data_IF_972666402210
#
_entry.id   IF_972666402210
#
_cell.length_a   1.000
_cell.length_b   1.000
_cell.length_c   1.000
_cell.angle_alpha   90.00
_cell.angle_beta   90.00
_cell.angle_gamma   90.00
#
_symmetry.space_group_name_H-M   'P 1'
#
loop_
_entity.id
_entity.type
_entity.pdbx_description
1 polymer ?
#
# COMPACT_ATOMS: atom_id res chain seq x y z
N UNK A 1 -3.99 -16.35 -16.78
CA UNK A 1 -3.26 -14.97 -17.00
C UNK A 1 -1.71 -15.79 -16.01
N UNK A 2 -0.90 -16.33 -16.74
CA UNK A 2 0.19 -17.15 -15.70
C UNK A 2 0.32 -16.44 -14.11
N UNK A 3 1.51 -17.37 -13.50
CA UNK A 3 2.02 -17.06 -12.61
C UNK A 3 3.25 -15.42 -12.68
N UNK A 4 3.52 -15.59 -14.25
CA UNK A 4 4.20 -14.63 -14.67
C UNK A 4 3.89 -13.66 -14.86
N UNK A 5 2.80 -12.56 -14.72
CA UNK A 5 2.22 -11.14 -14.77
C UNK A 5 1.91 -10.68 -13.74
N UNK A 6 2.35 -9.45 -13.35
CA UNK A 6 1.46 -8.42 -12.53
C UNK A 6 1.13 -7.37 -13.12
N UNK A 7 -0.15 -7.07 -12.03
CA UNK A 7 -0.47 -5.43 -13.00
C UNK A 7 -0.30 -4.43 -11.88
N UNK A 8 0.52 -3.34 -12.61
CA UNK A 8 0.81 -2.38 -12.25
C UNK A 8 -0.27 -1.18 -12.05
N UNK A 9 -0.69 -0.89 -10.89
CA UNK A 9 -2.08 0.51 -10.94
C UNK A 9 -1.04 1.96 -10.77
N UNK A 10 -1.79 2.60 -11.44
CA UNK A 10 -1.62 4.12 -11.48
C UNK A 10 -3.03 4.83 -11.41
N UNK A 11 -3.27 5.84 -10.65
CA UNK A 11 -4.50 6.42 -10.40
C UNK A 11 -4.31 8.01 -10.18
N UNK A 12 -5.41 8.93 -10.16
CA UNK A 12 -6.09 9.98 -10.11
C UNK A 12 -6.93 9.86 -9.83
N UNK A 13 -7.10 11.43 -9.28
CA UNK A 13 -8.52 11.93 -9.70
C UNK A 13 -9.09 13.03 -10.78
N UNK A 14 -9.87 12.85 -11.25
CA UNK A 14 -10.68 13.83 -12.86
C UNK A 14 -12.11 13.98 -12.57
N UNK A 15 -11.83 15.58 -13.08
CA UNK A 15 -13.17 16.04 -12.43
C UNK A 15 -13.91 14.71 -11.51
N UNK A 16 -13.44 14.93 -10.12
CA UNK A 16 -14.39 14.48 -9.12
C UNK A 16 -14.10 12.78 -8.35
N UNK A 17 -13.75 12.05 -9.65
CA UNK A 17 -14.00 10.88 -9.91
C UNK A 17 -12.79 10.12 -10.34
N UNK A 18 -12.80 8.76 -9.58
CA UNK A 18 -11.49 8.30 -9.56
C UNK A 18 -11.04 7.55 -10.62
N UNK A 19 -10.13 7.75 -11.09
CA UNK A 19 -9.62 7.22 -12.59
C UNK A 19 -8.40 6.49 -12.32
N UNK A 20 -8.12 5.00 -13.12
CA UNK A 20 -7.06 4.27 -12.72
C UNK A 20 -6.34 3.66 -14.08
N UNK A 21 -5.42 2.97 -14.28
CA UNK A 21 -5.25 2.27 -15.68
C UNK A 21 -4.42 1.24 -14.54
N UNK A 22 -4.31 0.00 -14.98
CA UNK A 22 -3.55 -1.78 -14.93
C UNK A 22 -3.03 -2.11 -16.43
N UNK A 23 -1.46 -1.46 -16.05
CA UNK A 23 -0.27 -2.03 -16.83
C UNK A 23 0.09 -3.32 -16.53
N UNK A 24 -0.22 -4.04 -17.31
CA UNK A 24 0.50 -5.77 -17.12
C UNK A 24 1.93 -5.59 -17.56
N UNK A 25 2.71 -6.01 -16.78
CA UNK A 25 4.20 -5.70 -16.86
C UNK A 25 4.99 -7.67 -16.46
N UNK A 26 5.81 -8.30 -17.07
CA UNK A 26 6.36 -9.47 -16.91
C UNK A 26 6.95 -9.25 -15.45
N UNK A 27 6.70 -10.31 -14.48
CA UNK A 27 7.10 -10.25 -13.07
C UNK A 27 8.63 -10.49 -12.67
N UNK A 28 9.45 -11.29 -13.32
CA UNK A 28 11.04 -11.46 -13.26
C UNK A 28 11.63 -9.85 -14.09
N UNK A 29 11.34 -9.44 -15.22
CA UNK A 29 11.76 -8.16 -15.22
C UNK A 29 11.69 -6.84 -14.38
N UNK A 30 9.90 -7.23 -13.58
CA UNK A 30 9.52 -6.01 -12.49
C UNK A 30 10.53 -6.28 -11.24
N UNK A 31 10.78 -7.23 -11.17
CA UNK A 31 11.66 -8.00 -9.68
C UNK A 31 12.80 -7.38 -9.74
N UNK A 32 13.67 -8.40 -11.00
CA UNK A 32 15.34 -8.08 -11.62
C UNK A 32 15.61 -7.13 -11.91
N UNK A 33 15.23 -6.06 -13.09
CA UNK A 33 15.37 -4.58 -13.65
C UNK A 33 15.65 -3.71 -13.29
N UNK A 34 16.14 -3.36 -12.85
CA UNK A 34 15.65 -1.48 -12.45
C UNK A 34 15.07 -0.69 -13.31
N UNK A 35 15.82 -0.96 -14.46
CA UNK A 35 15.43 -0.09 -15.84
C UNK A 35 13.99 -0.41 -16.47
N UNK A 36 14.02 -1.23 -15.92
CA UNK A 36 13.01 -2.11 -16.71
C UNK A 36 11.79 -1.36 -16.11
N UNK A 37 11.79 -1.93 -14.62
CA UNK A 37 11.15 -1.56 -13.67
C UNK A 37 10.19 0.29 -13.74
N UNK A 38 11.52 0.68 -13.59
CA UNK A 38 11.89 2.34 -14.00
C UNK A 38 10.87 3.03 -15.61
N UNK A 39 10.88 2.16 -16.47
CA UNK A 39 10.44 2.09 -17.87
C UNK A 39 8.62 2.20 -17.69
N UNK A 40 8.27 0.43 -17.11
CA UNK A 40 7.11 0.41 -16.58
C UNK A 40 6.33 1.12 -15.46
N UNK A 41 7.05 2.12 -15.04
CA UNK A 41 6.11 2.65 -14.03
C UNK A 41 6.35 4.52 -15.03
N UNK A 42 6.92 4.50 -15.81
CA UNK A 42 6.89 6.06 -16.76
C UNK A 42 5.65 5.79 -17.52
N UNK A 43 5.67 4.20 -18.14
CA UNK A 43 4.41 3.87 -18.88
C UNK A 43 3.12 3.93 -18.52
N UNK A 44 3.25 3.36 -17.03
CA UNK A 44 1.48 3.31 -16.79
C UNK A 44 1.41 4.77 -16.12
N UNK A 45 2.21 5.83 -15.66
CA UNK A 45 1.33 7.35 -15.40
C UNK A 45 1.30 8.10 -17.26
N UNK A 46 1.98 7.45 -18.45
CA UNK A 46 2.30 8.23 -19.73
C UNK A 46 0.50 7.28 -20.24
N UNK A 47 0.09 6.12 -19.68
CA UNK A 47 -0.95 5.82 -20.60
C UNK A 47 -2.15 6.50 -19.55
N UNK A 48 -2.22 6.49 -18.04
CA UNK A 48 -2.56 7.41 -17.29
C UNK A 48 -3.30 9.10 -17.72
N UNK A 49 -2.08 9.46 -17.85
CA UNK A 49 -2.28 11.22 -18.90
C UNK A 49 -3.08 10.56 -20.30
N UNK A 50 -3.05 9.94 -21.25
CA UNK A 50 -3.41 9.53 -22.06
C UNK A 50 -4.81 9.48 -21.79
N UNK A 51 -5.19 8.42 -20.78
CA UNK A 51 -6.85 8.10 -20.97
C UNK A 51 -7.44 9.29 -20.17
N UNK A 52 -6.50 10.56 -19.39
CA UNK A 52 -7.02 11.79 -18.62
C UNK A 52 -7.50 12.79 -19.61
N UNK A 53 -6.50 12.61 -20.89
CA UNK A 53 -6.77 13.69 -21.36
C UNK A 53 -8.27 13.37 -22.28
N UNK A 54 -7.96 11.95 -22.93
CA UNK A 54 -9.08 11.76 -23.72
C UNK A 54 -10.34 11.52 -23.15
N UNK A 55 -10.38 11.26 -22.12
CA UNK A 55 -11.59 11.26 -20.83
C UNK A 55 -12.37 12.83 -20.91
N UNK A 56 -11.70 14.12 -20.61
CA UNK A 56 -11.89 15.03 -20.37
C UNK A 56 -11.94 16.18 -21.50
N UNK A 57 -10.94 15.49 -22.55
CA UNK A 57 -10.60 16.34 -24.11
C UNK A 57 -10.74 17.35 -23.64
N UNK A 58 -9.39 17.87 -22.64
CA UNK A 58 -8.70 18.47 -22.17
C UNK A 58 -7.36 18.41 -22.07
N UNK A 59 -6.31 19.57 -22.69
CA UNK A 59 -4.76 19.15 -22.73
C UNK A 59 -4.36 19.34 -21.18
N UNK A 60 -3.94 18.11 -20.42
CA UNK A 60 -3.55 18.20 -18.91
C UNK A 60 -1.96 18.37 -19.03
N UNK A 61 -1.62 19.26 -18.17
CA UNK A 61 0.00 19.27 -18.08
C UNK A 61 0.21 17.79 -17.70
N UNK A 62 1.64 17.03 -18.58
CA UNK A 62 2.13 15.75 -17.96
C UNK A 62 2.70 15.86 -16.45
N UNK A 63 3.78 16.96 -16.20
CA UNK A 63 3.97 17.40 -14.71
C UNK A 63 3.16 16.92 -13.48
N UNK A 64 1.73 16.80 -13.62
CA UNK A 64 0.78 16.82 -12.85
C UNK A 64 0.68 15.04 -12.77
N UNK A 65 1.06 14.11 -13.27
CA UNK A 65 1.32 12.56 -13.54
C UNK A 65 2.64 11.90 -13.49
N UNK A 66 3.70 13.03 -13.28
CA UNK A 66 5.45 12.64 -13.41
C UNK A 66 5.76 12.07 -12.16
N UNK A 67 4.86 12.80 -10.63
CA UNK A 67 4.89 12.76 -9.39
C UNK A 67 4.19 10.99 -8.79
N UNK A 68 2.90 10.78 -9.65
CA UNK A 68 2.02 9.50 -9.57
C UNK A 68 2.91 8.68 -8.93
N UNK A 69 2.29 8.01 -7.51
CA UNK A 69 2.69 6.55 -6.85
C UNK A 69 2.09 5.41 -8.39
N UNK A 70 3.33 4.55 -8.40
CA UNK A 70 2.75 3.01 -8.97
C UNK A 70 3.19 2.27 -8.19
N UNK A 71 2.14 1.07 -8.31
CA UNK A 71 2.76 -0.07 -6.77
C UNK A 71 1.87 -1.18 -7.90
N UNK A 72 2.00 -2.37 -7.35
CA UNK A 72 1.24 -3.67 -7.62
C UNK A 72 0.42 -4.00 -7.26
N UNK A 73 -0.76 -4.19 -8.02
CA UNK A 73 -2.45 -4.50 -8.01
C UNK A 73 -2.32 -6.43 -7.64
N UNK A 74 -2.95 -6.18 -6.34
CA UNK A 74 -3.25 -8.04 -6.03
C UNK A 74 -4.73 -8.01 -5.61
N UNK A 75 -5.20 -8.44 -6.74
CA UNK A 75 -6.97 -8.46 -7.07
C UNK A 75 -7.31 -9.44 -5.73
N UNK A 76 -6.71 -10.38 -5.20
CA UNK A 76 -7.30 -11.38 -4.45
C UNK A 76 -6.71 -11.70 -2.87
N UNK A 77 -5.75 -10.61 -2.92
CA UNK A 77 -5.23 -10.40 -1.44
C UNK A 77 -4.61 -9.12 -1.59
N UNK A 78 -4.18 -8.49 -0.18
CA UNK A 78 -3.47 -7.20 0.14
C UNK A 78 -2.78 -7.73 1.25
N UNK A 79 -1.14 -7.18 1.26
CA UNK A 79 -0.67 -6.89 2.07
C UNK A 79 -0.28 -5.62 3.24
N UNK A 80 -0.33 -5.61 4.56
CA UNK A 80 -0.41 -4.19 4.86
C UNK A 80 1.12 -3.94 6.01
N UNK A 81 2.05 -2.94 5.15
CA UNK A 81 3.51 -2.88 6.41
C UNK A 81 3.11 -2.23 7.73
N UNK A 82 3.45 -2.02 8.51
CA UNK A 82 3.14 -1.44 9.80
C UNK A 82 4.08 -0.53 10.21
N UNK A 83 4.04 0.72 10.04
CA UNK A 83 5.17 1.50 9.95
C UNK A 83 4.71 3.13 11.46
N UNK A 84 6.26 2.31 12.30
CA UNK A 84 6.18 2.91 13.98
C UNK A 84 5.47 2.26 14.76
N UNK A 85 5.90 2.36 15.75
CA UNK A 85 4.92 1.31 17.17
C UNK A 85 5.74 0.65 17.37
N UNK A 86 5.46 -0.53 18.35
CA UNK A 86 5.95 -1.82 18.70
C UNK A 86 6.03 -2.93 17.33
N UNK A 87 5.54 -2.55 16.40
CA UNK A 87 4.72 -3.68 15.14
C UNK A 87 5.89 -2.98 13.52
N UNK A 88 6.89 -1.87 13.87
CA UNK A 88 7.35 -1.34 12.68
C UNK A 88 8.31 -2.41 11.72
N UNK A 89 7.90 -2.01 10.37
CA UNK A 89 8.40 -2.97 9.57
C UNK A 89 7.59 -4.64 9.31
N UNK A 90 6.74 -5.12 10.48
CA UNK A 90 5.90 -5.97 10.46
C UNK A 90 4.97 -6.23 9.55
N UNK A 91 4.89 -6.96 8.48
CA UNK A 91 4.22 -7.54 7.46
C UNK A 91 2.90 -8.57 7.87
N UNK A 92 1.77 -8.21 6.91
CA UNK A 92 0.62 -8.99 7.48
C UNK A 92 -0.32 -9.57 6.26
N UNK A 93 -0.66 -10.68 5.85
CA UNK A 93 -1.51 -10.83 4.78
C UNK A 93 -2.84 -11.11 5.01
N UNK A 94 -3.70 -10.55 4.07
CA UNK A 94 -5.42 -10.62 4.39
C UNK A 94 -5.89 -11.42 2.48
N UNK A 95 -6.64 -12.30 2.62
CA UNK A 95 -7.26 -12.62 1.73
C UNK A 95 -8.35 -11.80 1.22
N UNK A 96 -8.08 -10.70 1.11
CA UNK A 96 -9.32 -9.64 0.53
C UNK A 96 -8.43 -8.64 0.18
N UNK A 97 -8.86 -8.03 -1.37
CA UNK A 97 -8.26 -6.93 -2.31
C UNK A 97 -8.10 -5.47 -1.37
N UNK A 98 -8.83 -5.16 -0.27
CA UNK A 98 -8.53 -4.12 0.57
C UNK A 98 -8.46 -4.57 2.27
N UNK A 99 -7.68 -3.82 2.26
CA UNK A 99 -6.98 -4.25 4.17
C UNK A 99 -8.04 -3.45 5.24
N UNK A 100 -8.45 -4.11 6.22
CA UNK A 100 -9.25 -3.35 6.93
C UNK A 100 -8.74 -1.63 7.51
N UNK A 101 -9.81 -0.86 7.77
CA UNK A 101 -9.68 0.79 7.99
C UNK A 101 -8.72 1.02 9.51
N UNK A 102 -9.10 0.03 10.24
CA UNK A 102 -8.02 -0.26 11.58
C UNK A 102 -7.63 -1.45 11.76
N UNK A 103 -6.10 -1.57 12.34
CA UNK A 103 -5.82 -2.92 13.02
C UNK A 103 -5.52 -2.70 14.28
N UNK A 104 -5.56 -3.58 14.96
CA UNK A 104 -5.36 -3.38 16.62
C UNK A 104 -4.44 -4.92 16.78
N UNK A 105 -2.83 -4.02 16.87
CA UNK A 105 -2.40 -5.80 17.37
C UNK A 105 -1.93 -5.83 18.78
N UNK A 106 -2.03 -6.95 19.38
CA UNK A 106 -1.42 -7.07 20.81
C UNK A 106 -0.01 -6.47 20.94
N UNK A 107 0.19 -6.04 21.80
CA UNK A 107 2.05 -5.84 22.50
C UNK A 107 2.29 -6.53 22.82
N UNK A 108 3.40 -7.40 23.09
CA UNK A 108 4.08 -8.39 23.78
C UNK A 108 4.19 -7.58 25.04
N UNK A 109 4.33 -7.63 26.41
CA UNK A 109 4.71 -6.84 27.00
C UNK A 109 6.31 -7.63 27.68
N UNK A 110 6.26 -8.86 26.85
CA UNK A 110 7.64 -10.10 27.40
C UNK A 110 7.81 -10.14 28.84
N UNK A 111 8.58 -11.27 29.39
CA UNK A 111 8.50 -11.73 30.35
C UNK A 111 8.07 -10.66 31.81
N UNK A 112 8.13 -9.33 31.79
CA UNK A 112 7.92 -8.39 32.55
C UNK A 112 6.27 -8.71 32.72
N UNK A 113 5.11 -8.87 31.96
CA UNK A 113 4.11 -8.99 32.14
C UNK A 113 3.64 -10.40 32.67
N UNK A 114 4.69 -11.17 32.18
CA UNK A 114 4.76 -12.48 33.05
C UNK A 114 5.34 -13.08 34.68
N UNK A 115 5.54 -11.60 35.19
CA UNK A 115 6.58 -11.52 36.65
C UNK A 115 5.18 -11.13 37.17
N UNK A 116 4.51 -9.58 36.68
CA UNK A 116 3.08 -9.61 36.78
C UNK A 116 2.39 -10.03 37.66
N UNK A 117 1.84 -10.79 36.77
CA UNK A 117 1.08 -11.76 36.42
C UNK A 117 0.94 -12.56 37.96
N UNK A 118 2.64 -14.03 37.84
CA UNK A 118 2.86 -14.37 38.99
C UNK A 118 2.79 -13.93 40.46
N UNK A 119 2.93 -12.11 40.08
CA UNK A 119 2.74 -11.85 41.49
C UNK A 119 1.53 -11.38 41.82
N UNK A 120 0.21 -11.93 41.85
CA UNK A 120 -0.97 -11.98 41.65
C UNK A 120 -1.68 -10.49 41.47
N UNK A 121 -1.18 -9.63 40.22
CA UNK A 121 -2.23 -8.77 39.62
C UNK A 121 -2.65 -9.23 38.43
N UNK A 122 -3.88 -9.19 38.25
CA UNK A 122 -4.87 -9.73 37.04
C UNK A 122 -3.99 -9.12 36.04
N UNK A 123 -3.98 -10.27 35.13
CA UNK A 123 -3.11 -9.92 34.06
C UNK A 123 -3.41 -8.84 33.14
N UNK A 124 -2.58 -7.70 33.10
CA UNK A 124 -3.50 -6.82 32.86
C UNK A 124 -3.43 -6.67 31.26
N UNK A 125 -4.50 -6.13 30.74
CA UNK A 125 -4.85 -5.61 30.03
C UNK A 125 -3.86 -6.09 28.54
N UNK A 126 -4.28 -6.96 27.59
CA UNK A 126 -3.51 -7.16 26.25
C UNK A 126 -3.38 -5.61 25.40
N UNK A 127 -2.21 -4.80 26.02
CA UNK A 127 -2.26 -3.51 25.36
C UNK A 127 -2.22 -3.63 23.83
N UNK A 128 -3.14 -2.88 23.16
CA UNK A 128 -3.46 -2.88 21.60
C UNK A 128 -2.54 -1.81 21.04
N UNK A 129 -1.65 -2.14 20.07
CA UNK A 129 -1.27 -1.07 19.25
C UNK A 129 -2.29 -0.50 18.37
N UNK A 130 -2.71 0.26 17.80
CA UNK A 130 -3.40 0.73 16.84
C UNK A 130 -3.17 0.72 15.59
N UNK A 131 -3.30 0.57 14.44
CA UNK A 131 -2.79 1.06 13.16
C UNK A 131 -3.96 1.25 12.29
N UNK A 132 -3.90 2.74 12.03
CA UNK A 132 -4.60 3.16 10.86
C UNK A 132 -4.09 3.68 9.58
N UNK A 133 -4.46 3.05 7.82
CA UNK A 133 -4.07 3.64 7.04
C UNK A 133 -3.29 4.66 6.93
N UNK A 134 -2.25 4.73 6.64
CA UNK A 134 -1.00 6.01 5.70
C UNK A 134 -1.51 6.51 4.93
N UNK A 135 -1.68 8.14 4.92
CA UNK A 135 -2.13 8.67 3.23
C UNK A 135 -0.95 9.09 3.32
N UNK A 136 -0.59 8.91 1.59
CA UNK A 136 0.56 9.61 0.76
C UNK A 136 0.09 10.71 0.17
N UNK A 137 0.64 11.45 -0.21
CA UNK A 137 0.79 12.31 -1.30
C UNK A 137 -0.16 12.37 -2.25
N UNK A 138 -1.08 13.31 -2.88
CA UNK A 138 -1.80 13.25 -3.43
C UNK A 138 -3.61 12.50 -3.09
N UNK A 139 -3.27 12.01 -1.39
CA UNK A 139 -4.83 11.88 -0.82
C UNK A 139 -4.86 10.26 -1.08
N UNK A 140 -4.23 9.99 -1.28
CA UNK A 140 -4.45 8.25 -1.57
C UNK A 140 -3.60 7.65 -0.40
N UNK A 141 -3.88 6.37 -0.42
CA UNK A 141 -3.66 5.57 0.92
C UNK A 141 -2.07 5.13 0.31
N UNK A 142 -0.77 5.50 1.20
CA UNK A 142 0.37 5.14 0.79
C UNK A 142 0.12 3.78 1.04
N UNK A 143 0.98 3.06 -0.15
CA UNK A 143 1.85 1.97 -0.23
C UNK A 143 2.98 1.69 -0.85
N UNK A 144 3.32 0.64 -0.68
CA UNK A 144 4.80 0.01 -1.08
C UNK A 144 4.81 0.21 -2.93
N UNK A 145 6.53 -0.67 -3.01
CA UNK A 145 6.03 -0.89 -4.67
C UNK A 145 5.79 -1.95 -4.57
N UNK A 146 5.74 -3.21 -3.98
CA UNK A 146 5.23 -4.65 -4.05
C UNK A 146 3.55 -4.32 -3.75
N UNK A 147 3.12 -3.27 -3.82
CA UNK A 147 1.75 -3.02 -3.32
C UNK A 147 1.21 -3.17 -2.00
N UNK A 148 1.96 -3.14 -0.78
CA UNK A 148 1.52 -3.61 0.61
C UNK A 148 0.90 -2.12 0.85
N UNK A 149 0.00 -2.11 1.57
CA UNK A 149 -0.66 -0.97 2.51
C UNK A 149 0.05 -0.06 3.28
N UNK A 150 0.36 0.78 3.71
CA UNK A 150 0.95 1.15 5.39
C UNK A 150 0.50 1.41 5.78
N UNK A 151 1.09 1.04 7.13
CA UNK A 151 -0.43 1.74 8.00
C UNK A 151 0.61 1.78 9.47
N UNK A 152 -0.18 2.99 9.61
CA UNK A 152 0.68 4.24 10.40
C UNK A 152 0.25 4.06 12.41
N UNK A 153 1.19 3.59 13.22
CA UNK A 153 0.88 3.62 14.60
C UNK A 153 0.46 4.74 14.96
N UNK A 154 -0.67 4.54 15.75
CA UNK A 154 -1.72 5.67 16.45
C UNK A 154 -1.30 5.69 17.75
N UNK A 155 -0.19 6.33 18.33
CA UNK A 155 -0.34 6.28 19.58
C UNK A 155 -0.50 7.27 20.53
#
# INVERSE_FOLDING_TARGET
MGPDTLKLRCQTFIDGELAHILLAVDRMLWETNEHAREHAQRTARQELHHYAAKRTGRDLPAADFDALPVWVEHPDRCEVECVGGPHDGRRMTWNSAEPPLVIDLPVDEGIAGLLAAVEGEPTSILRKATYVPLMGDGGFFSRTQDGAWRYRFQG
#
